data_IF_855829386544
#
_entry.id   IF_855829386544
#
_cell.length_a   1.000
_cell.length_b   1.000
_cell.length_c   1.000
_cell.angle_alpha   90.00
_cell.angle_beta   90.00
_cell.angle_gamma   90.00
#
_symmetry.space_group_name_H-M   'P 1'
#
loop_
_entity.id
_entity.type
_entity.pdbx_description
1 polymer ?
#
# COMPACT_ATOMS: atom_id res chain seq x y z
N UNK A 1 5.22 13.43 7.31
CA UNK A 1 5.25 12.42 6.25
C UNK A 1 6.06 11.32 6.38
N UNK A 2 5.53 9.87 5.78
CA UNK A 2 6.54 8.62 5.91
C UNK A 2 6.21 8.32 4.66
N UNK A 3 8.09 7.68 4.23
CA UNK A 3 7.75 7.08 3.29
C UNK A 3 8.83 5.38 3.60
N UNK A 4 8.42 4.77 2.72
CA UNK A 4 9.90 3.70 2.63
C UNK A 4 10.82 3.83 1.44
N UNK A 5 12.05 4.18 2.19
CA UNK A 5 13.19 3.60 0.95
C UNK A 5 13.93 2.44 1.17
N UNK A 6 13.54 1.98 0.32
CA UNK A 6 13.48 0.35 -0.62
C UNK A 6 14.72 0.15 -0.71
N UNK A 7 16.12 1.10 -1.09
CA UNK A 7 17.04 0.99 -1.57
C UNK A 7 18.07 0.79 -0.73
N UNK A 8 17.78 1.80 0.79
CA UNK A 8 18.88 2.01 1.38
C UNK A 8 17.78 1.35 2.95
N UNK A 9 17.10 0.18 2.80
CA UNK A 9 16.02 -0.49 3.68
C UNK A 9 15.38 0.74 4.92
N UNK A 10 15.36 1.40 4.79
CA UNK A 10 14.76 2.86 5.73
C UNK A 10 13.21 3.00 5.86
N UNK A 11 13.16 3.34 6.49
CA UNK A 11 11.07 4.30 7.08
C UNK A 11 12.17 5.60 6.85
N UNK A 12 12.08 6.63 6.03
CA UNK A 12 12.20 7.89 6.24
C UNK A 12 10.66 9.35 6.89
N UNK A 13 11.01 9.74 8.28
CA UNK A 13 9.90 10.61 8.31
C UNK A 13 10.04 11.87 8.31
N UNK A 14 9.75 12.44 7.34
CA UNK A 14 9.68 14.09 7.22
C UNK A 14 8.85 14.51 7.56
N UNK A 15 9.44 16.11 8.53
CA UNK A 15 8.23 17.26 9.09
C UNK A 15 7.54 17.94 7.86
N UNK A 16 6.41 18.79 8.08
CA UNK A 16 5.28 19.16 7.32
C UNK A 16 6.26 19.87 6.30
N UNK A 17 7.01 21.00 6.62
CA UNK A 17 8.05 21.42 5.54
C UNK A 17 8.79 20.52 5.19
N UNK A 18 8.67 19.25 4.70
CA UNK A 18 9.59 18.76 3.67
C UNK A 18 10.66 18.02 4.38
N UNK A 19 11.76 18.57 5.36
CA UNK A 19 12.83 18.58 6.05
C UNK A 19 13.47 17.58 6.55
N UNK A 20 14.13 16.48 7.05
CA UNK A 20 14.23 15.39 7.64
C UNK A 20 13.69 15.72 9.03
N UNK A 21 13.11 14.78 9.82
CA UNK A 21 13.08 14.26 10.61
C UNK A 21 13.71 13.43 11.00
N UNK A 22 13.54 12.31 10.88
CA UNK A 22 14.14 10.64 11.47
C UNK A 22 14.17 10.12 10.29
N UNK A 23 14.99 8.77 10.38
CA UNK A 23 15.41 7.63 10.21
C UNK A 23 15.40 6.34 10.82
N UNK A 24 14.56 5.79 10.25
CA UNK A 24 14.85 4.21 11.16
C UNK A 24 15.03 3.37 9.84
N UNK A 25 15.94 2.02 10.44
CA UNK A 25 16.86 1.23 9.46
C UNK A 25 15.59 0.12 9.58
N UNK A 26 15.19 -1.00 8.05
CA UNK A 26 14.34 -1.95 8.27
C UNK A 26 15.18 -2.81 8.16
N UNK A 27 16.27 -2.67 8.08
CA UNK A 27 16.85 -4.39 7.33
C UNK A 27 17.28 -5.47 8.52
N UNK A 28 17.48 -7.00 8.08
CA UNK A 28 18.35 -6.93 6.61
C UNK A 28 17.04 -6.84 5.32
N UNK A 29 15.46 -6.78 5.73
CA UNK A 29 15.04 -6.54 4.62
C UNK A 29 14.20 -5.27 3.77
N UNK A 30 14.60 -5.25 2.33
CA UNK A 30 13.64 -4.31 1.90
C UNK A 30 12.58 -3.84 2.05
N UNK A 31 12.59 -2.41 2.51
CA UNK A 31 11.22 -1.84 3.31
C UNK A 31 9.96 -1.59 1.70
N UNK A 32 9.07 -1.72 1.77
CA UNK A 32 8.12 -1.81 0.81
C UNK A 32 7.04 -0.54 0.53
N UNK A 33 6.07 -0.93 1.95
CA UNK A 33 5.33 0.08 2.03
C UNK A 33 5.05 0.59 3.31
N UNK A 34 4.38 1.71 4.25
CA UNK A 34 3.76 1.71 5.13
C UNK A 34 2.77 2.41 5.91
N UNK A 35 2.43 1.84 6.53
CA UNK A 35 0.53 2.69 7.29
C UNK A 35 0.95 2.60 8.78
N UNK A 36 -0.04 3.81 9.17
CA UNK A 36 0.16 4.32 10.37
C UNK A 36 -0.49 3.08 11.37
N UNK A 37 -0.48 3.02 12.65
CA UNK A 37 -1.25 2.08 13.46
C UNK A 37 -1.96 2.96 14.37
N UNK A 38 -1.38 4.19 15.06
CA UNK A 38 -1.58 5.54 15.61
C UNK A 38 -0.24 6.50 15.80
N UNK A 39 -0.59 7.38 16.29
CA UNK A 39 0.11 8.61 16.50
C UNK A 39 1.92 8.32 16.32
N UNK A 40 2.20 6.73 17.17
CA UNK A 40 3.54 7.12 17.44
C UNK A 40 3.75 5.51 16.60
N UNK A 41 3.21 4.68 16.24
CA UNK A 41 3.54 3.03 15.77
C UNK A 41 2.82 2.92 14.39
N UNK A 42 4.05 2.77 13.78
CA UNK A 42 3.46 2.24 12.20
C UNK A 42 4.01 0.84 11.78
N UNK A 43 3.65 0.03 10.85
CA UNK A 43 3.96 -1.30 10.29
C UNK A 43 4.35 -0.68 9.01
N UNK A 44 4.99 -1.32 8.92
CA UNK A 44 6.69 -1.49 7.53
C UNK A 44 6.40 -2.65 7.09
N UNK A 45 5.61 -2.95 5.87
CA UNK A 45 5.82 -4.30 4.80
C UNK A 45 7.34 -4.44 4.16
N UNK A 46 7.72 -5.45 3.91
CA UNK A 46 9.02 -6.05 3.91
C UNK A 46 9.32 -7.34 3.03
N UNK A 47 10.51 -6.82 2.36
CA UNK A 47 10.13 -8.62 1.71
C UNK A 47 10.18 -10.08 1.97
N UNK A 48 9.88 -9.77 3.52
CA UNK A 48 10.31 -11.67 4.49
C UNK A 48 9.49 -11.12 5.60
N UNK A 49 9.31 -9.95 5.65
CA UNK A 49 8.42 -9.78 7.06
C UNK A 49 7.45 -8.69 7.40
N UNK A 50 6.54 -8.29 8.24
CA UNK A 50 6.04 -6.88 8.80
C UNK A 50 6.54 -6.81 10.07
N UNK A 51 7.06 -5.17 10.05
CA UNK A 51 7.62 -4.76 11.31
C UNK A 51 6.62 -3.79 11.89
N UNK A 52 5.99 -3.91 13.24
CA UNK A 52 5.44 -2.67 13.92
C UNK A 52 6.71 -2.26 14.55
N UNK A 53 6.73 -0.99 13.89
CA UNK A 53 7.70 0.02 14.44
C UNK A 53 7.37 1.45 15.32
N UNK A 54 8.04 1.92 16.58
CA UNK A 54 7.58 2.96 17.38
C UNK A 54 8.89 3.97 16.83
N UNK A 55 7.83 4.34 16.30
CA UNK A 55 8.82 5.88 15.55
C UNK A 55 9.60 7.01 16.66
N UNK A 56 9.05 7.00 17.68
CA UNK A 56 9.52 7.98 18.52
C UNK A 56 10.96 7.60 19.38
N UNK A 57 10.99 6.06 19.74
CA UNK A 57 12.05 5.18 20.15
C UNK A 57 13.00 4.75 19.33
N UNK A 58 12.19 4.57 18.06
CA UNK A 58 13.13 3.99 16.65
C UNK A 58 12.86 2.42 16.49
N UNK A 59 12.26 1.56 17.32
CA UNK A 59 11.95 0.68 18.03
C UNK A 59 11.46 -0.48 17.12
N UNK A 60 12.27 -1.65 16.79
CA UNK A 60 10.87 -2.39 16.50
C UNK A 60 10.22 -3.21 17.57
N UNK A 61 8.79 -3.24 17.73
CA UNK A 61 8.71 -3.93 18.76
C UNK A 61 7.92 -5.24 18.76
N UNK A 62 7.58 -5.39 17.03
CA UNK A 62 7.16 -6.77 17.13
C UNK A 62 7.21 -7.00 15.33
N UNK A 63 7.32 -8.31 15.41
CA UNK A 63 7.86 -8.66 13.68
C UNK A 63 7.02 -10.07 13.17
N UNK A 64 6.28 -10.14 12.28
CA UNK A 64 5.39 -10.88 11.96
C UNK A 64 5.76 -11.51 10.80
N UNK A 65 6.15 -12.60 10.73
CA UNK A 65 6.59 -13.13 9.42
C UNK A 65 5.77 -13.69 8.67
N UNK A 66 6.04 -13.38 7.47
CA UNK A 66 5.07 -13.82 6.36
C UNK A 66 5.30 -14.70 5.42
N UNK A 67 4.86 -15.72 4.40
CA UNK A 67 5.09 -16.69 3.76
C UNK A 67 5.63 -16.43 2.09
N UNK A 68 5.66 -14.68 1.85
CA UNK A 68 6.17 -14.33 0.86
C UNK A 68 6.18 -13.04 0.85
N UNK A 69 6.66 -12.18 -0.03
CA UNK A 69 6.87 -11.15 0.07
C UNK A 69 5.25 -10.31 0.04
N UNK A 70 5.84 -9.29 0.95
CA UNK A 70 4.57 -8.06 1.14
C UNK A 70 5.11 -6.50 0.70
N UNK A 71 4.29 -6.74 -0.43
CA UNK A 71 4.06 -5.23 -1.31
C UNK A 71 3.12 -3.84 -0.35
N UNK A 72 2.16 -4.20 -0.70
CA UNK A 72 1.24 -2.91 -0.28
C UNK A 72 0.75 -3.63 1.51
N UNK A 73 0.46 -2.23 2.32
CA UNK A 73 0.11 -3.00 3.43
C UNK A 73 -1.00 -1.42 3.97
N UNK A 74 -2.06 -1.89 4.91
CA UNK A 74 -3.23 -0.81 5.43
C UNK A 74 -3.24 -1.28 6.86
N UNK A 75 -3.93 -0.28 7.70
CA UNK A 75 -3.85 -1.00 8.90
C UNK A 75 -5.58 -0.38 9.31
N UNK A 76 -6.68 -0.93 9.69
CA UNK A 76 -7.81 -1.43 9.66
C UNK A 76 -8.53 -1.24 10.90
N UNK A 77 -8.61 -0.56 12.03
CA UNK A 77 -9.27 -0.51 13.25
C UNK A 77 -8.87 -1.71 14.38
N UNK A 78 -7.33 -2.06 14.16
CA UNK A 78 -6.47 -3.31 14.88
C UNK A 78 -6.21 -4.54 13.71
N UNK A 79 -6.50 -4.43 12.74
CA UNK A 79 -6.62 -5.02 11.76
C UNK A 79 -5.24 -5.08 10.48
N UNK A 80 -4.07 -5.92 10.44
CA UNK A 80 -3.32 -4.93 9.63
C UNK A 80 -3.68 -5.84 8.58
N UNK A 81 -4.04 -5.15 6.75
CA UNK A 81 -4.08 -5.81 5.69
C UNK A 81 -2.94 -5.99 4.84
N UNK A 82 -2.44 -7.08 3.91
CA UNK A 82 -1.48 -6.94 3.19
C UNK A 82 -1.78 -7.55 2.03
N UNK A 83 -0.94 -7.17 0.86
CA UNK A 83 -0.85 -8.22 -0.27
C UNK A 83 0.26 -8.88 -0.30
N UNK A 84 0.15 -10.28 -0.62
CA UNK A 84 1.28 -11.18 -0.75
C UNK A 84 1.00 -11.75 -2.48
N UNK A 85 1.89 -11.75 -3.47
CA UNK A 85 2.28 -12.43 -4.49
C UNK A 85 1.67 -13.88 -4.35
N UNK A 86 0.77 -14.20 -5.34
CA UNK A 86 0.58 -15.23 -5.91
C UNK A 86 -0.24 -16.05 -4.38
N UNK A 87 -1.17 -15.59 -3.26
CA UNK A 87 -1.60 -15.97 -2.94
C UNK A 87 -2.79 -14.89 -2.41
N UNK A 88 -2.88 -13.74 -1.92
CA UNK A 88 -4.16 -12.44 -2.26
C UNK A 88 -3.81 -11.11 -1.47
N UNK A 89 -5.28 -11.05 -0.59
CA UNK A 89 -4.98 -10.14 0.71
C UNK A 89 -5.18 -10.96 1.35
N UNK A 90 -4.01 -10.98 2.72
CA UNK A 90 -4.18 -11.28 3.93
C UNK A 90 -4.04 -10.30 4.40
N UNK A 91 -5.05 -11.02 6.14
CA UNK A 91 -4.87 -10.04 7.35
C UNK A 91 -4.65 -10.50 8.51
N UNK A 92 -4.14 -9.43 9.79
CA UNK A 92 -4.05 -10.58 10.87
C UNK A 92 -4.45 -9.54 11.77
N UNK A 93 -5.27 -9.84 12.75
CA UNK A 93 -5.96 -9.33 14.33
C UNK A 93 -4.86 -9.30 14.95
N UNK A 94 -4.21 -7.80 15.08
CA UNK A 94 -3.46 -8.06 16.52
C UNK A 94 -3.55 -7.60 17.45
N UNK A 95 -4.72 -8.24 17.88
CA UNK A 95 -5.39 -9.03 19.02
C UNK A 95 -4.95 -10.11 19.70
N UNK A 96 -5.33 -11.27 18.30
CA UNK A 96 -4.38 -12.46 19.03
C UNK A 96 -4.00 -13.09 17.51
N UNK A 97 -3.12 -12.54 17.38
CA UNK A 97 -2.09 -12.53 16.27
C UNK A 97 -3.15 -13.79 15.04
N UNK A 98 -3.88 -13.79 15.31
CA UNK A 98 -4.69 -14.35 14.11
C UNK A 98 -4.63 -14.16 12.82
N UNK A 99 -3.95 -15.08 11.43
CA UNK A 99 -3.61 -14.64 10.23
C UNK A 99 -4.33 -15.45 9.26
N UNK A 100 -4.91 -14.73 8.34
CA UNK A 100 -6.07 -15.04 7.55
C UNK A 100 -5.83 -15.07 6.16
N UNK A 101 -6.51 -15.82 4.90
CA UNK A 101 -6.42 -15.11 3.68
C UNK A 101 -8.05 -14.59 3.49
N UNK A 102 -7.91 -13.30 3.58
CA UNK A 102 -9.30 -12.82 3.37
C UNK A 102 -9.72 -12.74 1.48
N UNK A 103 -9.19 -12.48 0.98
CA UNK A 103 -9.13 -12.56 -0.77
C UNK A 103 -7.94 -13.72 -1.07
N UNK A 104 -8.15 -15.13 -1.35
CA UNK A 104 -7.38 -15.70 -2.40
C UNK A 104 -7.59 -15.21 -3.42
N UNK A 105 -6.18 -15.08 -3.90
CA UNK A 105 -5.87 -14.88 -5.64
C UNK A 105 -4.32 -15.24 -5.58
N UNK A 106 -4.41 -16.66 -6.53
CA UNK A 106 -3.05 -17.08 -6.54
C UNK A 106 -2.84 -16.04 -7.97
N UNK A 107 -2.92 -15.34 -8.64
CA UNK A 107 -2.94 -14.48 -9.37
C UNK A 107 -2.28 -13.10 -9.50
N UNK A 108 -2.73 -13.12 -8.43
CA UNK A 108 -2.50 -11.79 -7.84
C UNK A 108 -0.81 -11.44 -7.80
N UNK A 109 -0.10 -10.38 -8.97
CA UNK A 109 1.08 -10.36 -8.78
C UNK A 109 1.72 -9.63 -7.43
N UNK A 110 3.37 -9.71 -7.30
CA UNK A 110 4.14 -8.75 -6.67
C UNK A 110 3.85 -7.30 -7.13
N UNK A 111 4.12 -6.48 -5.81
CA UNK A 111 4.02 -4.87 -6.25
C UNK A 111 2.43 -4.79 -6.37
N UNK A 112 1.37 -5.12 -5.67
CA UNK A 112 -0.19 -5.03 -5.90
C UNK A 112 0.17 -4.35 -4.37
N UNK A 113 -0.68 -3.23 -4.13
CA UNK A 113 -0.57 -2.03 -3.14
C UNK A 113 -1.73 -2.07 -2.74
N UNK A 114 -2.69 -1.96 -1.23
CA UNK A 114 -3.48 -1.46 -1.06
C UNK A 114 -4.07 -1.23 0.08
N UNK A 115 -4.67 -0.22 0.19
CA UNK A 115 -5.54 1.14 1.13
C UNK A 115 -7.00 0.67 1.86
N UNK A 116 -7.22 1.47 2.44
CA UNK A 116 -8.57 1.24 3.31
C UNK A 116 -8.91 2.22 4.12
N UNK A 117 -10.62 2.86 3.52
CA UNK A 117 -11.27 4.14 3.60
C UNK A 117 -12.63 3.44 4.01
N UNK A 118 -13.04 3.98 5.76
CA UNK A 118 -14.46 3.08 6.14
C UNK A 118 -14.70 1.85 6.23
N UNK A 119 -15.73 1.07 5.51
CA UNK A 119 -15.36 -0.76 5.81
C UNK A 119 -15.62 -0.70 4.17
N UNK A 120 -13.82 -0.74 3.35
CA UNK A 120 -13.80 -0.60 1.57
C UNK A 120 -12.19 -0.72 1.94
N UNK A 121 -11.71 -1.87 1.04
CA UNK A 121 -10.68 -1.86 0.61
C UNK A 121 -10.74 -1.94 -0.45
N UNK A 122 -9.44 -1.29 -1.11
CA UNK A 122 -9.00 -0.87 -2.46
C UNK A 122 -7.27 -1.75 -2.97
N UNK A 123 -7.51 -2.14 -3.87
CA UNK A 123 -6.47 -2.87 -4.28
C UNK A 123 -6.19 -2.78 -5.62
N UNK A 124 -4.90 -2.24 -5.70
CA UNK A 124 -4.39 -2.53 -6.95
C UNK A 124 -3.60 -3.52 -7.74
N UNK A 125 -3.87 -3.92 -9.11
CA UNK A 125 -3.10 -5.13 -9.80
C UNK A 125 -2.62 -4.67 -11.17
N UNK A 126 -1.35 -4.44 -11.09
CA UNK A 126 -0.82 -4.29 -12.28
C UNK A 126 -0.76 -5.24 -13.69
N UNK A 127 -0.68 -6.03 -13.52
CA UNK A 127 -0.83 -6.74 -14.44
C UNK A 127 -2.41 -6.85 -14.99
N UNK A 128 -3.34 -6.80 -14.77
CA UNK A 128 -4.43 -6.54 -15.10
C UNK A 128 -4.90 -5.26 -15.30
N UNK A 129 -4.07 -4.09 -14.94
CA UNK A 129 -4.56 -3.12 -15.13
C UNK A 129 -5.24 -2.37 -14.22
N UNK A 130 -5.95 -2.77 -13.25
CA UNK A 130 -6.79 -2.81 -12.46
C UNK A 130 -6.83 -2.19 -11.19
N UNK A 131 -7.88 -1.69 -10.46
CA UNK A 131 -8.29 -1.49 -8.85
C UNK A 131 -9.44 -1.95 -8.91
N UNK A 132 -9.57 -2.84 -7.83
CA UNK A 132 -10.61 -3.45 -7.17
C UNK A 132 -11.07 -3.12 -5.92
N UNK A 133 -12.62 -2.58 -5.76
CA UNK A 133 -12.76 -2.64 -4.62
C UNK A 133 -13.50 -3.88 -3.40
N UNK A 134 -13.16 -3.90 -2.34
CA UNK A 134 -14.20 -5.13 -1.69
C UNK A 134 -14.09 -4.40 0.04
N UNK A 135 -15.15 -4.91 0.07
CA UNK A 135 -15.64 -4.97 1.60
C UNK A 135 -14.83 -5.31 2.42
N UNK A 136 -15.11 -5.04 3.41
CA UNK A 136 -13.93 -5.50 4.71
C UNK A 136 -14.12 -7.00 5.36
N UNK A 137 -15.06 -7.51 4.81
CA UNK A 137 -15.16 -9.09 4.81
C UNK A 137 -14.72 -9.52 3.93
N UNK A 138 -14.33 -8.97 2.64
CA UNK A 138 -13.59 -9.85 1.34
C UNK A 138 -14.19 -9.71 0.40
N UNK A 139 -15.68 -9.51 0.84
CA UNK A 139 -16.84 -9.63 -1.02
C UNK A 139 -16.13 -8.20 -1.95
N UNK A 140 -16.17 -9.06 -3.14
CA UNK A 140 -15.82 -7.92 -4.03
C UNK A 140 -17.24 -6.86 -4.31
N UNK A 141 -17.14 -5.51 -4.53
CA UNK A 141 -17.79 -4.81 -4.70
C UNK A 141 -17.69 -3.95 -5.95
N UNK A 142 -16.87 -3.86 -6.78
CA UNK A 142 -16.25 -3.46 -8.25
C UNK A 142 -15.05 -3.81 -8.15
N UNK A 143 -14.55 -3.63 -9.56
CA UNK A 143 -12.99 -3.68 -10.03
C UNK A 143 -13.11 -2.31 -11.67
N UNK A 144 -12.71 -1.15 -11.47
CA UNK A 144 -11.88 -0.52 -12.51
C UNK A 144 -11.01 -1.00 -13.28
N UNK A 145 -11.34 -1.23 -14.42
CA UNK A 145 -10.23 -2.36 -15.74
C UNK A 145 -10.35 -1.53 -16.64
N UNK A 146 -9.20 -0.50 -17.56
CA UNK A 146 -9.59 0.30 -18.68
C UNK A 146 -8.20 0.19 -19.09
N UNK A 147 -7.60 -0.36 -19.33
CA UNK A 147 -5.81 0.01 -20.22
C UNK A 147 -5.96 1.06 -21.10
N UNK A 148 -6.40 1.81 -21.00
CA UNK A 148 -6.70 3.31 -22.14
C UNK A 148 -6.50 4.17 -21.00
N UNK A 149 -6.99 4.45 -19.84
CA UNK A 149 -7.12 4.71 -18.77
C UNK A 149 -5.82 4.69 -17.59
N UNK A 150 -5.65 3.47 -17.11
CA UNK A 150 -4.53 2.49 -16.24
C UNK A 150 -3.75 1.96 -16.82
N UNK A 151 -2.62 1.65 -16.83
CA UNK A 151 -1.60 1.57 -17.13
C UNK A 151 -0.63 0.97 -15.85
N UNK A 152 -0.36 -0.46 -15.47
CA UNK A 152 0.39 -0.69 -14.42
C UNK A 152 0.10 0.40 -13.20
N UNK A 153 -0.86 0.21 -12.64
CA UNK A 153 -1.17 0.34 -11.54
C UNK A 153 0.08 0.30 -10.19
N UNK A 154 0.11 1.07 -9.31
CA UNK A 154 1.04 0.58 -8.15
C UNK A 154 0.64 1.38 -6.87
N UNK A 155 0.87 2.61 -6.52
CA UNK A 155 0.32 3.05 -5.04
C UNK A 155 -0.91 3.74 -5.40
N UNK A 156 -2.05 3.25 -4.51
CA UNK A 156 -3.00 3.89 -4.20
C UNK A 156 -3.34 4.08 -2.39
N UNK A 157 -4.16 5.27 -2.68
CA UNK A 157 -4.58 6.47 -1.52
C UNK A 157 -6.26 6.74 -1.65
N UNK A 158 -6.63 7.04 -0.70
CA UNK A 158 -7.84 7.49 -0.52
C UNK A 158 -8.22 8.51 0.61
N UNK A 159 -8.64 9.73 0.18
CA UNK A 159 -9.02 10.70 0.90
C UNK A 159 -10.07 11.09 1.85
N UNK A 160 -11.02 11.78 2.19
CA UNK A 160 -11.97 11.77 3.27
C UNK A 160 -13.24 11.81 2.65
N UNK A 161 -13.16 12.21 1.20
CA UNK A 161 -13.95 12.08 0.57
C UNK A 161 -14.67 10.75 -0.18
N UNK A 162 -13.80 9.51 0.07
CA UNK A 162 -13.76 7.86 -0.74
C UNK A 162 -13.21 8.39 -2.19
N UNK A 163 -12.63 9.13 -2.16
CA UNK A 163 -11.84 9.47 -3.54
C UNK A 163 -10.71 8.58 -3.81
N UNK A 164 -10.37 7.72 -4.68
CA UNK A 164 -9.40 6.93 -4.97
C UNK A 164 -8.61 7.39 -6.01
N UNK A 165 -7.53 7.53 -5.14
CA UNK A 165 -6.02 8.08 -6.15
C UNK A 165 -4.79 6.99 -6.48
N UNK A 166 -4.66 7.04 -7.87
CA UNK A 166 -3.86 5.72 -8.24
C UNK A 166 -2.95 5.98 -9.31
N UNK A 167 -1.55 5.63 -8.96
CA UNK A 167 -0.53 6.21 -9.60
C UNK A 167 -0.62 5.12 -10.50
N UNK A 168 -0.55 5.45 -11.93
CA UNK A 168 -0.19 4.72 -12.96
C UNK A 168 1.26 4.97 -13.37
N UNK A 169 1.63 3.75 -13.57
CA UNK A 169 3.41 3.77 -13.43
C UNK A 169 3.54 3.81 -14.82
N UNK A 170 3.22 3.26 -15.53
CA UNK A 170 3.53 3.23 -17.08
C UNK A 170 3.24 4.15 -18.12
N UNK A 171 1.95 5.23 -17.36
CA UNK A 171 1.77 6.36 -17.90
C UNK A 171 1.96 7.78 -17.49
N UNK A 172 2.97 7.21 -16.61
CA UNK A 172 3.61 8.64 -15.43
C UNK A 172 2.52 9.51 -15.18
N UNK A 173 1.18 8.69 -14.62
CA UNK A 173 0.00 9.71 -14.14
C UNK A 173 -0.88 9.29 -13.15
N UNK A 174 -1.29 9.99 -12.38
CA UNK A 174 -2.36 9.88 -11.24
C UNK A 174 -3.56 10.01 -11.66
N UNK A 175 -4.19 9.07 -11.22
CA UNK A 175 -5.79 9.46 -11.74
C UNK A 175 -6.59 9.17 -10.37
N UNK A 176 -7.56 9.85 -10.45
CA UNK A 176 -8.85 10.06 -9.35
C UNK A 176 -9.99 9.30 -9.81
N UNK A 177 -10.08 7.95 -9.11
CA UNK A 177 -11.49 7.09 -9.11
C UNK A 177 -13.25 7.67 -8.28
N UNK A 178 -14.09 7.90 -9.06
CA UNK A 178 -15.01 7.85 -7.74
C UNK A 178 -15.00 6.98 -7.18
N UNK A 179 -16.30 7.07 -5.93
CA UNK A 179 -16.05 6.25 -5.05
C UNK A 179 -16.70 4.79 -5.31
N UNK A 180 -17.68 4.65 -6.16
CA UNK A 180 -18.24 3.75 -6.74
C UNK A 180 -17.71 3.30 -8.10
N UNK A 181 -16.41 3.53 -8.21
CA UNK A 181 -15.41 3.21 -9.21
C UNK A 181 -15.73 3.58 -11.16
N UNK A 182 -17.32 4.41 -10.80
CA UNK A 182 -17.80 4.58 -12.33
C UNK A 182 -17.44 5.80 -12.93
N UNK A 183 -16.84 6.65 -12.40
CA UNK A 183 -15.79 7.61 -12.68
C UNK A 183 -14.50 8.05 -12.54
N UNK A 184 -14.11 8.61 -13.65
CA UNK A 184 -12.59 8.83 -13.38
C UNK A 184 -11.75 10.40 -13.91
N UNK A 185 -10.79 10.87 -13.72
CA UNK A 185 -10.06 12.08 -13.51
C UNK A 185 -8.64 12.01 -13.71
N UNK A 186 -8.25 12.54 -14.53
CA UNK A 186 -6.77 12.74 -14.64
C UNK A 186 -6.08 14.11 -13.55
N UNK A 187 -5.36 13.37 -12.78
CA UNK A 187 -4.95 14.99 -11.60
C UNK A 187 -3.62 15.42 -11.90
N UNK A 188 -2.78 14.60 -12.20
CA UNK A 188 -0.97 14.66 -12.33
C UNK A 188 -0.91 13.93 -13.52
N UNK A 189 0.17 14.34 -14.50
CA UNK A 189 0.58 13.77 -15.43
C UNK A 189 2.25 14.43 -15.47
N UNK A 190 3.06 14.20 -16.61
CA UNK A 190 4.09 14.34 -16.75
C UNK A 190 4.56 16.02 -16.82
N UNK A 191 3.49 16.55 -17.29
CA UNK A 191 3.76 17.76 -18.06
C UNK A 191 3.98 18.43 -15.94
N UNK A 192 3.24 18.31 -15.24
CA UNK A 192 3.33 18.48 -13.63
C UNK A 192 4.45 17.94 -13.05
N UNK A 193 5.38 17.39 -13.87
CA UNK A 193 6.66 17.11 -13.38
C UNK A 193 6.60 15.90 -12.53
N UNK A 194 5.92 15.25 -13.00
CA UNK A 194 6.25 13.41 -12.71
C UNK A 194 7.24 13.05 -13.12
N UNK A 195 8.00 12.56 -12.87
CA UNK A 195 9.34 11.40 -13.67
C UNK A 195 9.06 9.95 -12.24
N UNK A 196 8.99 9.21 -13.45
CA UNK A 196 8.94 7.83 -12.60
C UNK A 196 10.78 7.43 -12.55
N UNK A 197 11.45 7.24 -11.37
CA UNK A 197 12.49 6.59 -11.26
C UNK A 197 12.41 5.20 -11.04
N UNK A 198 12.71 4.43 -11.75
CA UNK A 198 12.64 2.59 -11.86
C UNK A 198 13.19 2.40 -10.78
N UNK A 199 12.53 1.78 -9.68
CA UNK A 199 12.91 1.63 -8.22
C UNK A 199 13.88 -0.04 -8.91
N UNK A 200 14.15 -0.38 -9.57
CA UNK A 200 15.02 -1.55 -10.27
C UNK A 200 15.93 -1.14 -11.07
N UNK A 201 16.64 -0.25 -11.28
CA UNK A 201 18.62 -0.69 -11.82
C UNK A 201 19.84 -0.77 -11.11
#
# INVERSE_FOLDING_TARGET
MLFTDNNNQKLVILNNDGTLDKEITCSPYNSRDVTLIDDSTVAVSTSGDIRIINIDTKRTERVIKTTGSCYGIAYHKGTLLWCEGSRGLIKIELSDNRITTLVEDVKLPDQSFVTTFGDKIFQTNHRNNSVTCYAINGEKLWEFNDASVLREPLGVAVDNNCNIYVASYNYKKVIVLSPDGKQWRQLLDQDDGMSVHTPYT
#
